data_IF_552294727890
#
_entry.id   IF_552294727890
#
_cell.length_a   1.000
_cell.length_b   1.000
_cell.length_c   1.000
_cell.angle_alpha   90.00
_cell.angle_beta   90.00
_cell.angle_gamma   90.00
#
_symmetry.space_group_name_H-M   'P 1'
#
loop_
_entity.id
_entity.type
_entity.pdbx_description
1 polymer ?
#
# COMPACT_ATOMS: atom_id res chain seq x y z
N UNK A 1 1.07 18.32 16.27
CA UNK A 1 0.59 17.97 15.24
C UNK A 1 0.86 18.56 14.18
N UNK A 2 1.71 17.88 12.87
CA UNK A 2 1.79 18.70 11.71
C UNK A 2 2.06 17.67 10.71
N UNK A 3 1.85 18.06 9.15
CA UNK A 3 2.45 17.14 8.22
C UNK A 3 3.52 16.65 8.58
N UNK A 4 3.85 15.69 7.73
CA UNK A 4 4.92 14.65 7.31
C UNK A 4 5.66 15.47 6.18
N UNK A 5 5.64 16.44 6.09
CA UNK A 5 5.61 17.07 4.80
C UNK A 5 6.92 18.22 5.25
N UNK A 6 5.99 18.34 6.44
CA UNK A 6 6.99 20.03 7.21
C UNK A 6 7.99 19.42 7.94
N UNK A 7 8.09 18.03 8.31
CA UNK A 7 8.99 17.19 9.47
C UNK A 7 10.52 17.69 9.55
N UNK A 8 11.27 18.45 8.40
CA UNK A 8 12.50 18.76 8.34
C UNK A 8 12.97 20.42 8.75
N UNK A 9 11.10 20.77 8.53
CA UNK A 9 11.64 22.71 9.05
C UNK A 9 10.68 22.34 10.63
N UNK A 10 10.81 21.72 11.13
CA UNK A 10 9.93 21.28 12.16
C UNK A 10 10.95 21.25 13.74
N UNK A 11 12.48 21.33 13.33
CA UNK A 11 13.67 21.54 14.49
C UNK A 11 13.65 20.47 15.27
N UNK A 12 12.87 19.15 15.12
CA UNK A 12 13.14 17.90 15.36
C UNK A 12 14.72 17.14 15.58
N UNK A 13 15.11 17.63 14.71
CA UNK A 13 16.98 17.02 14.63
C UNK A 13 16.78 15.82 13.65
N UNK A 14 17.44 14.98 13.76
CA UNK A 14 17.47 13.42 12.80
C UNK A 14 17.64 12.59 13.74
N UNK A 15 17.09 11.11 13.11
CA UNK A 15 16.60 10.17 13.97
C UNK A 15 17.25 9.19 12.79
N UNK A 16 17.79 7.85 14.38
CA UNK A 16 18.36 7.26 13.69
C UNK A 16 17.44 5.85 13.01
N UNK A 17 16.25 5.81 13.43
CA UNK A 17 15.22 4.84 12.93
C UNK A 17 14.04 5.55 13.04
N UNK A 18 13.30 5.91 11.49
CA UNK A 18 12.11 6.01 11.33
C UNK A 18 10.79 4.70 11.06
N UNK A 19 10.03 4.59 11.40
CA UNK A 19 8.92 3.43 11.21
C UNK A 19 7.68 4.75 10.31
N UNK A 20 7.03 4.11 9.30
CA UNK A 20 6.20 4.98 8.40
C UNK A 20 5.81 3.89 7.99
N UNK A 21 4.42 3.01 8.85
CA UNK A 21 3.86 2.38 8.02
C UNK A 21 2.34 3.22 7.81
N UNK A 22 2.07 2.81 6.80
CA UNK A 22 0.42 2.64 6.41
C UNK A 22 0.34 4.44 5.76
N UNK A 23 1.55 5.39 5.55
CA UNK A 23 1.21 6.88 5.40
C UNK A 23 1.21 7.16 3.92
N UNK A 24 2.62 6.87 3.69
CA UNK A 24 3.22 7.06 1.97
C UNK A 24 2.66 6.75 1.10
N UNK A 25 1.39 5.95 0.80
CA UNK A 25 0.26 5.46 -0.39
C UNK A 25 -0.56 5.87 -0.07
N UNK A 26 -0.81 7.18 0.78
CA UNK A 26 -2.11 8.25 1.14
C UNK A 26 -1.98 9.47 0.74
N UNK A 27 -0.30 9.74 0.45
CA UNK A 27 0.02 10.96 0.18
C UNK A 27 -0.14 11.33 -1.60
N UNK A 28 -0.31 12.42 -1.66
CA UNK A 28 -0.54 12.92 -3.18
C UNK A 28 0.89 13.17 -3.91
N UNK A 29 1.89 13.54 -3.44
CA UNK A 29 3.00 12.46 -3.57
C UNK A 29 3.90 11.93 -2.62
N UNK A 30 3.77 10.85 -3.27
CA UNK A 30 5.03 9.31 -2.03
C UNK A 30 6.52 10.12 -2.32
N UNK A 31 6.77 10.54 -3.36
CA UNK A 31 7.94 10.67 -3.09
C UNK A 31 8.51 11.57 -2.61
N UNK A 32 7.66 13.10 -2.64
CA UNK A 32 7.96 14.23 -1.51
C UNK A 32 7.90 13.64 -0.41
N UNK A 33 6.81 12.77 -0.17
CA UNK A 33 6.71 12.40 1.38
C UNK A 33 8.16 11.66 2.11
N UNK A 34 8.55 10.82 1.21
CA UNK A 34 9.72 9.72 1.43
C UNK A 34 10.78 10.94 1.64
N UNK A 35 11.43 12.05 0.38
CA UNK A 35 12.48 13.06 0.69
C UNK A 35 12.50 13.60 1.81
N UNK A 36 11.41 14.07 3.00
CA UNK A 36 11.08 15.16 3.56
C UNK A 36 11.49 13.65 4.92
N UNK A 37 11.15 12.54 5.34
CA UNK A 37 11.54 11.38 5.79
C UNK A 37 13.12 11.10 5.65
N UNK A 38 13.65 11.04 4.76
CA UNK A 38 15.42 11.03 4.52
C UNK A 38 15.80 12.17 5.01
N UNK A 39 15.65 13.67 4.51
CA UNK A 39 15.84 14.35 5.07
C UNK A 39 16.44 14.42 6.68
N UNK A 40 15.12 13.83 7.42
CA UNK A 40 15.36 13.72 8.93
C UNK A 40 16.03 12.60 9.47
N UNK A 41 16.76 11.54 8.41
CA UNK A 41 17.49 10.23 8.87
C UNK A 41 18.95 10.72 9.03
N UNK A 42 19.19 10.17 10.13
CA UNK A 42 21.02 10.28 10.66
C UNK A 42 21.92 9.59 9.68
N UNK A 43 22.85 10.06 9.48
CA UNK A 43 23.61 9.15 8.68
C UNK A 43 23.85 7.71 9.11
N UNK A 44 23.55 7.10 8.35
CA UNK A 44 23.64 5.80 8.97
C UNK A 44 22.68 5.09 9.40
N UNK A 45 21.44 5.43 9.69
CA UNK A 45 20.46 5.47 10.20
C UNK A 45 19.39 4.56 9.58
N UNK A 46 18.25 3.98 9.64
CA UNK A 46 17.19 3.25 8.84
C UNK A 46 15.89 3.83 8.81
N UNK A 47 15.00 2.59 7.49
CA UNK A 47 13.74 2.85 7.72
C UNK A 47 12.96 2.03 7.97
N UNK A 48 11.60 1.89 7.99
CA UNK A 48 10.73 0.94 8.22
C UNK A 48 9.80 1.58 7.10
N UNK A 49 9.34 1.17 6.45
CA UNK A 49 7.96 1.46 5.40
C UNK A 49 7.24 0.50 5.29
N UNK A 50 5.87 0.41 5.39
CA UNK A 50 5.08 -0.20 5.03
C UNK A 50 4.23 0.62 3.99
N UNK A 51 4.04 -0.12 2.89
CA UNK A 51 3.00 0.40 1.72
C UNK A 51 2.21 -0.65 1.25
N UNK A 52 0.98 -0.10 1.04
CA UNK A 52 -0.28 -1.16 -0.23
C UNK A 52 0.68 -1.98 -1.24
N UNK A 53 0.40 -3.16 -1.19
CA UNK A 53 0.77 -4.36 -2.46
C UNK A 53 -0.31 -4.75 -3.40
N UNK A 54 0.08 -4.60 -4.81
CA UNK A 54 -0.13 -4.38 -5.68
C UNK A 54 -1.58 -5.29 -6.13
N UNK A 55 -0.63 -6.84 -5.56
CA UNK A 55 -1.41 -8.55 -5.81
C UNK A 55 -2.06 -8.33 -4.49
N UNK A 56 -1.32 -8.12 -3.55
CA UNK A 56 -2.82 -8.49 -2.51
C UNK A 56 -3.65 -7.74 -1.98
N UNK A 57 -3.58 -6.46 -2.96
CA UNK A 57 -4.99 -5.67 -3.14
C UNK A 57 -5.84 -6.20 -4.19
N UNK A 58 -6.18 -7.25 -4.85
CA UNK A 58 -6.76 -8.00 -5.84
C UNK A 58 -8.00 -8.08 -5.49
N UNK A 59 -8.89 -7.09 -5.91
CA UNK A 59 -10.79 -6.93 -5.78
C UNK A 59 -11.07 -5.44 -5.00
N UNK A 60 -9.81 -4.62 -4.26
CA UNK A 60 -9.82 -3.43 -3.96
C UNK A 60 -10.26 -2.39 -5.23
N UNK A 61 -9.45 -2.18 -5.72
CA UNK A 61 -9.66 -0.93 -6.84
C UNK A 61 -10.58 -1.67 -7.77
N UNK A 62 -11.27 -2.60 -8.19
CA UNK A 62 -12.21 -2.39 -8.95
C UNK A 62 -13.28 -2.39 -7.93
N UNK A 63 -13.55 -2.48 -6.78
CA UNK A 63 -14.89 -2.10 -5.63
C UNK A 63 -14.68 -0.78 -5.43
N UNK A 64 -13.68 -0.55 -5.39
CA UNK A 64 -13.16 1.63 -5.39
C UNK A 64 -13.69 1.91 -6.92
N UNK A 65 -13.71 1.31 -7.65
CA UNK A 65 -14.34 1.82 -9.26
C UNK A 65 -16.07 1.66 -9.21
N UNK A 66 -16.39 0.65 -9.14
CA UNK A 66 -17.74 0.46 -8.85
C UNK A 66 -18.40 1.58 -7.90
N UNK A 67 -17.88 1.95 -6.78
CA UNK A 67 -18.37 2.52 -5.78
C UNK A 67 -18.41 4.59 -6.33
N UNK A 68 -17.04 4.71 -7.01
CA UNK A 68 -17.28 6.18 -7.62
C UNK A 68 -18.13 5.78 -8.72
N UNK A 69 -18.55 5.17 -9.60
CA UNK A 69 -19.58 4.96 -10.39
C UNK A 69 -20.72 4.96 -9.85
N UNK A 70 -21.29 4.05 -8.82
CA UNK A 70 -22.66 4.66 -7.76
C UNK A 70 -22.86 5.66 -7.04
N UNK A 71 -21.81 6.41 -6.83
CA UNK A 71 -22.03 8.04 -6.20
C UNK A 71 -21.27 8.54 -7.27
N UNK A 72 -21.44 8.65 -8.57
CA UNK A 72 -20.53 9.60 -9.26
C UNK A 72 -21.24 11.07 -9.63
N UNK A 73 -22.72 10.54 -9.09
CA UNK A 73 -23.57 11.79 -9.53
C UNK A 73 -25.04 12.14 -8.44
N UNK A 74 -24.04 12.26 -7.34
CA UNK A 74 -24.60 11.66 -5.87
C UNK A 74 -24.66 13.59 -5.50
N UNK A 75 -25.93 14.37 -5.21
CA UNK A 75 -25.99 15.55 -5.04
C UNK A 75 -24.69 15.79 -3.50
N UNK A 76 -24.61 17.39 -3.37
CA UNK A 76 -23.58 17.52 -1.98
C UNK A 76 -24.54 16.53 -0.84
N UNK A 77 -25.34 16.82 -0.17
CA UNK A 77 -25.60 16.35 0.79
C UNK A 77 -25.60 14.63 0.92
N UNK A 78 -26.15 13.66 0.04
CA UNK A 78 -25.37 12.44 -0.48
C UNK A 78 -23.94 11.93 0.00
N UNK A 79 -23.09 13.17 0.06
CA UNK A 79 -21.62 12.58 -0.32
C UNK A 79 -20.96 12.71 0.93
N UNK A 80 -22.03 12.74 2.23
CA UNK A 80 -21.22 12.44 3.26
C UNK A 80 -20.86 10.77 3.63
N UNK A 81 -19.68 11.17 4.29
CA UNK A 81 -19.01 9.11 4.64
C UNK A 81 -20.05 9.06 5.54
N UNK A 82 -21.06 8.92 6.16
CA UNK A 82 -21.86 7.78 6.77
C UNK A 82 -22.70 7.52 5.45
N UNK A 83 -23.33 8.30 4.62
CA UNK A 83 -23.76 8.09 3.18
C UNK A 83 -23.18 7.18 2.36
N UNK A 84 -22.23 7.53 2.13
CA UNK A 84 -21.18 6.82 1.15
C UNK A 84 -20.77 5.39 2.23
N UNK A 85 -20.69 5.36 2.96
CA UNK A 85 -20.59 3.73 3.71
C UNK A 85 -21.88 2.80 3.52
N UNK A 86 -22.72 3.55 3.76
CA UNK A 86 -24.01 2.85 3.31
C UNK A 86 -24.21 2.53 2.28
N UNK A 87 -23.79 2.97 1.09
CA UNK A 87 -23.82 2.73 0.00
C UNK A 87 -22.88 1.68 -0.54
N UNK A 88 -21.58 1.84 0.41
CA UNK A 88 -20.50 0.68 -0.21
C UNK A 88 -20.93 -0.54 0.43
N UNK A 89 -21.39 -0.59 1.92
CA UNK A 89 -22.22 -1.96 2.99
C UNK A 89 -23.73 -2.40 1.86
N UNK A 90 -24.19 -1.61 0.64
CA UNK A 90 -25.28 -2.11 0.32
C UNK A 90 -24.41 -2.85 -0.66
N UNK A 91 -23.41 -2.31 -1.39
CA UNK A 91 -22.58 -2.83 -2.89
C UNK A 91 -22.27 -4.23 -2.16
N UNK A 92 -21.27 -4.22 -1.48
CA UNK A 92 -20.53 -5.50 -0.91
C UNK A 92 -21.86 -6.79 -0.72
N UNK A 93 -22.31 -6.27 0.25
CA UNK A 93 -23.88 -7.27 0.37
C UNK A 93 -24.56 -8.18 -1.15
N UNK A 94 -24.16 -7.45 -1.90
CA UNK A 94 -24.88 -8.27 -3.34
C UNK A 94 -23.71 -8.56 -4.15
N UNK A 95 -22.26 -8.27 -3.91
CA UNK A 95 -21.23 -9.00 -4.70
C UNK A 95 -21.22 -10.78 -4.50
N UNK A 96 -21.35 -11.14 -6.15
CA UNK A 96 -21.27 -12.73 -5.91
C UNK A 96 -20.28 -13.07 -5.06
N UNK A 97 -20.12 -14.45 -4.72
CA UNK A 97 -19.19 -15.31 -3.96
C UNK A 97 -17.75 -15.52 -5.01
N UNK A 98 -18.24 -15.38 -6.63
CA UNK A 98 -16.92 -15.50 -7.26
C UNK A 98 -15.98 -13.96 -7.66
N UNK A 99 -16.18 -12.78 -6.90
CA UNK A 99 -16.37 -11.73 -6.78
C UNK A 99 -14.53 -11.69 -6.32
N UNK A 100 -13.57 -10.91 -6.88
CA UNK A 100 -12.31 -10.64 -6.42
C UNK A 100 -12.00 -10.40 -4.77
N UNK A 101 -12.75 -9.49 -4.57
CA UNK A 101 -12.63 -9.11 -2.85
C UNK A 101 -13.45 -10.01 -2.21
N UNK A 102 -14.11 -10.46 -2.19
CA UNK A 102 -15.04 -11.53 -1.26
C UNK A 102 -13.97 -12.73 -1.80
N UNK A 103 -13.01 -13.26 -2.35
CA UNK A 103 -12.40 -14.09 -2.18
C UNK A 103 -10.95 -14.02 -1.97
N UNK A 104 -10.64 -12.48 -1.48
CA UNK A 104 -9.35 -12.54 -1.24
C UNK A 104 -9.28 -12.42 0.29
N UNK A 105 -8.29 -13.30 0.74
CA UNK A 105 -8.11 -13.26 2.15
C UNK A 105 -7.06 -12.62 2.90
N UNK A 106 -6.27 -11.45 2.10
CA UNK A 106 -5.38 -10.88 2.59
C UNK A 106 -5.94 -9.33 3.18
N UNK A 107 -7.53 -9.03 2.63
CA UNK A 107 -8.03 -8.00 2.66
C UNK A 107 -9.32 -8.32 3.29
N UNK A 108 -9.17 -7.83 4.91
CA UNK A 108 -10.35 -8.16 5.88
C UNK A 108 -10.61 -6.54 6.60
N UNK A 109 -9.97 -5.65 6.33
CA UNK A 109 -10.30 -4.28 6.79
C UNK A 109 -11.64 -4.10 7.07
N UNK A 110 -12.58 -3.91 5.97
CA UNK A 110 -13.93 -3.67 5.51
C UNK A 110 -15.01 -4.41 6.51
N UNK A 111 -14.23 -5.84 6.76
CA UNK A 111 -15.07 -6.60 7.77
C UNK A 111 -15.42 -6.49 9.19
N UNK A 112 -13.89 -6.42 9.57
CA UNK A 112 -13.51 -6.37 10.96
C UNK A 112 -13.10 -5.04 11.65
N UNK A 113 -12.74 -3.92 10.84
CA UNK A 113 -12.16 -2.54 11.78
C UNK A 113 -13.65 -1.88 10.86
N UNK A 114 -14.55 -2.10 11.28
CA UNK A 114 -16.06 -1.59 11.11
C UNK A 114 -16.22 -0.58 9.93
N UNK A 115 -16.62 0.49 10.57
CA UNK A 115 -17.07 1.64 9.41
C UNK A 115 -16.03 2.55 9.15
N UNK A 116 -15.08 2.62 9.48
CA UNK A 116 -12.83 3.55 9.45
C UNK A 116 -13.04 1.94 8.59
N UNK A 117 -12.86 0.81 8.75
CA UNK A 117 -11.82 0.13 8.35
C UNK A 117 -12.29 -0.28 6.75
N UNK A 118 -13.60 -0.15 6.69
CA UNK A 118 -14.09 0.02 5.41
C UNK A 118 -14.24 1.35 4.70
N UNK A 119 -14.00 2.68 5.07
CA UNK A 119 -14.23 3.72 4.82
C UNK A 119 -12.52 3.72 4.11
N UNK A 120 -11.81 3.81 5.01
CA UNK A 120 -10.05 3.74 4.83
C UNK A 120 -9.77 2.85 3.45
N UNK A 121 -10.43 1.35 3.35
CA UNK A 121 -10.07 0.55 2.73
C UNK A 121 -11.21 0.70 0.97
N UNK A 122 -12.21 1.51 0.63
CA UNK A 122 -12.74 1.58 -0.08
C UNK A 122 -12.84 2.77 -0.60
N UNK A 123 -13.17 3.72 -0.01
CA UNK A 123 -13.43 5.03 0.21
C UNK A 123 -13.01 6.12 0.42
N UNK A 124 -11.77 5.84 0.21
CA UNK A 124 -9.87 6.90 0.80
C UNK A 124 -9.72 7.26 -0.77
N UNK A 125 -9.82 8.65 -0.64
CA UNK A 125 -9.87 9.69 -2.13
C UNK A 125 -8.56 9.50 -2.50
N UNK A 126 -7.60 8.95 -2.03
CA UNK A 126 -6.21 8.62 -2.19
C UNK A 126 -5.60 7.51 -1.64
N UNK A 127 -5.42 6.34 -2.57
CA UNK A 127 -5.31 5.06 -2.12
C UNK A 127 -4.15 4.44 -3.66
N UNK A 128 -3.25 4.59 -3.69
CA UNK A 128 -2.37 4.00 -4.26
C UNK A 128 -1.45 2.63 -4.24
N UNK A 129 -1.44 1.38 -4.73
CA UNK A 129 -0.79 0.49 -4.34
C UNK A 129 0.75 0.28 -5.32
N UNK A 130 1.94 -0.42 -4.51
CA UNK A 130 3.41 -0.47 -5.37
C UNK A 130 3.33 -1.87 -5.51
N UNK A 131 3.69 -2.75 -6.49
CA UNK A 131 4.76 -3.43 -6.51
C UNK A 131 6.14 -3.70 -6.54
N UNK A 132 6.69 -4.42 -6.01
CA UNK A 132 8.60 -4.66 -5.50
C UNK A 132 8.69 -3.42 -6.65
N UNK A 133 8.91 -3.39 -7.79
CA UNK A 133 9.35 -2.71 -9.09
C UNK A 133 9.11 -1.11 -8.72
N UNK A 134 8.13 -0.74 -8.76
CA UNK A 134 7.65 0.67 -8.52
C UNK A 134 7.87 1.33 -7.28
N UNK A 135 8.24 0.44 -5.95
CA UNK A 135 8.21 0.40 -4.76
C UNK A 135 9.99 0.28 -4.27
N UNK A 136 10.87 -0.15 -5.44
CA UNK A 136 12.35 0.12 -5.42
C UNK A 136 12.41 1.63 -6.25
N UNK A 137 12.42 1.46 -7.56
CA UNK A 137 12.35 3.09 -7.63
C UNK A 137 11.97 4.30 -7.23
N UNK A 138 10.54 4.34 -6.07
CA UNK A 138 10.44 4.95 -4.92
C UNK A 138 11.24 5.31 -4.21
N UNK A 139 11.89 4.41 -3.40
CA UNK A 139 13.33 4.47 -2.45
C UNK A 139 14.02 5.05 -3.02
N UNK A 140 14.91 4.58 -4.25
CA UNK A 140 15.99 4.87 -4.80
C UNK A 140 15.94 6.34 -5.24
N UNK A 141 14.66 6.99 -5.81
CA UNK A 141 14.58 8.20 -6.22
C UNK A 141 14.88 9.18 -4.98
N UNK A 142 14.60 8.81 -4.08
CA UNK A 142 14.75 9.32 -2.54
C UNK A 142 16.69 9.17 -2.05
N UNK A 143 17.38 8.54 -2.63
CA UNK A 143 18.28 8.02 -2.36
C UNK A 143 18.60 7.28 -1.73
N UNK A 144 17.62 6.24 -1.15
CA UNK A 144 18.06 5.34 -0.48
C UNK A 144 18.05 3.65 -1.17
N UNK A 145 18.21 2.54 -0.31
CA UNK A 145 18.25 1.00 -1.00
C UNK A 145 17.39 0.36 0.48
N UNK A 146 16.66 -0.87 -0.76
CA UNK A 146 16.08 -1.72 0.07
C UNK A 146 17.10 -2.56 0.95
N UNK A 147 17.40 -2.47 1.94
CA UNK A 147 17.95 -3.48 3.13
C UNK A 147 17.44 -4.87 3.03
N UNK A 148 16.27 -4.84 3.17
CA UNK A 148 15.51 -6.20 3.36
C UNK A 148 13.75 -6.27 3.39
N UNK A 149 13.21 -6.99 3.02
CA UNK A 149 11.73 -7.32 3.11
C UNK A 149 11.42 -7.66 3.91
N UNK A 150 10.56 -7.07 4.74
CA UNK A 150 9.72 -7.90 6.18
C UNK A 150 9.56 -9.21 5.83
N UNK A 151 9.46 -10.30 6.78
CA UNK A 151 8.71 -11.60 6.49
C UNK A 151 9.74 -12.18 4.92
N UNK A 152 11.24 -12.24 4.48
CA UNK A 152 11.79 -12.31 3.35
C UNK A 152 11.67 -13.65 2.76
N UNK A 153 10.96 -14.90 2.99
CA UNK A 153 10.24 -16.14 2.37
C UNK A 153 9.35 -15.16 1.76
N UNK A 154 8.28 -14.12 1.81
CA UNK A 154 7.25 -14.16 1.13
C UNK A 154 7.69 -13.43 -0.41
N UNK A 155 9.10 -12.75 -0.58
CA UNK A 155 9.50 -12.65 -1.55
C UNK A 155 10.76 -13.05 -2.14
N UNK A 156 10.91 -14.50 -1.55
CA UNK A 156 12.11 -15.29 -1.75
C UNK A 156 10.72 -16.59 -2.87
N UNK A 157 11.04 -16.92 -3.99
CA UNK A 157 10.63 -17.93 -4.87
C UNK A 157 10.80 -19.18 -4.75
N UNK A 158 11.85 -19.55 -3.95
CA UNK A 158 12.15 -21.05 -3.26
C UNK A 158 11.25 -21.40 -1.76
N UNK A 159 10.36 -20.07 -1.28
CA UNK A 159 9.11 -20.50 -0.62
C UNK A 159 8.27 -21.50 -1.08
N UNK A 160 7.84 -21.58 -2.24
CA UNK A 160 7.05 -22.04 -3.37
C UNK A 160 7.17 -22.63 -4.34
N UNK A 161 8.63 -22.60 -4.98
CA UNK A 161 9.03 -23.40 -6.00
C UNK A 161 10.17 -24.46 -6.00
N UNK A 162 9.50 -25.78 -6.13
CA UNK A 162 10.44 -26.99 -5.92
C UNK A 162 10.83 -27.42 -6.57
N UNK A 163 10.81 -26.69 -8.33
CA UNK A 163 11.34 -26.90 -9.13
C UNK A 163 12.77 -26.36 -9.04
N UNK A 164 13.71 -26.85 -9.54
CA UNK A 164 14.96 -26.31 -9.85
C UNK A 164 14.94 -25.75 -11.26
N UNK A 165 14.54 -25.98 -12.53
CA UNK A 165 14.55 -25.65 -13.34
C UNK A 165 13.28 -24.41 -13.69
N UNK A 166 12.45 -24.01 -13.18
CA UNK A 166 11.97 -22.80 -12.25
C UNK A 166 12.92 -21.77 -12.12
N UNK A 167 13.32 -22.77 -10.64
CA UNK A 167 13.97 -21.22 -10.14
C UNK A 167 15.12 -21.33 -11.03
N UNK A 168 16.30 -21.58 -11.89
CA UNK A 168 17.08 -21.46 -12.10
C UNK A 168 16.56 -20.09 -13.40
N UNK A 169 15.37 -20.16 -13.84
CA UNK A 169 14.77 -19.05 -14.60
C UNK A 169 14.60 -17.61 -14.09
N UNK A 170 14.70 -17.86 -12.80
CA UNK A 170 14.47 -16.62 -11.98
C UNK A 170 15.66 -15.74 -12.03
N UNK A 171 15.73 -14.41 -12.02
CA UNK A 171 17.10 -13.74 -12.26
C UNK A 171 17.55 -13.71 -11.01
N UNK A 172 18.53 -14.36 -10.61
CA UNK A 172 19.34 -14.30 -9.19
C UNK A 172 20.01 -13.42 -8.78
N UNK A 173 20.78 -12.47 -9.77
CA UNK A 173 21.51 -11.41 -9.77
C UNK A 173 20.75 -10.26 -9.44
N UNK A 174 19.59 -9.92 -9.61
CA UNK A 174 18.74 -8.91 -9.49
C UNK A 174 18.01 -9.02 -7.81
N UNK A 175 18.34 -8.73 -6.99
CA UNK A 175 17.06 -9.43 -5.84
C UNK A 175 15.72 -8.45 -5.77
N UNK A 176 15.58 -7.36 -6.29
CA UNK A 176 13.92 -6.52 -6.58
C UNK A 176 13.58 -7.59 -8.03
N UNK A 177 13.66 -8.27 -8.99
CA UNK A 177 13.16 -8.72 -9.91
C UNK A 177 12.69 -10.08 -9.64
N UNK A 178 13.66 -10.44 -8.47
CA UNK A 178 13.22 -11.57 -7.80
C UNK A 178 12.42 -11.83 -7.22
N UNK A 179 12.09 -10.83 -5.90
CA UNK A 179 11.10 -10.27 -5.10
C UNK A 179 10.21 -9.94 -5.79
N UNK A 180 9.99 -9.17 -6.64
CA UNK A 180 8.85 -8.79 -7.95
C UNK A 180 8.16 -10.15 -8.34
N UNK A 181 9.30 -11.21 -9.00
CA UNK A 181 8.56 -12.58 -9.20
C UNK A 181 7.48 -13.21 -7.87
N UNK A 182 8.33 -13.28 -6.74
CA UNK A 182 7.54 -13.84 -5.44
C UNK A 182 6.34 -13.16 -5.24
N UNK A 183 6.31 -12.00 -5.08
CA UNK A 183 4.83 -11.05 -5.02
C UNK A 183 3.76 -11.47 -5.41
#
# INVERSE_FOLDING_TARGET
SGSLLDLPTMGLGHFDYIDCCGVLHHLEDPARGLAALTESLAPGGGMGIMVYGVHGRTGVYQAQAMLRQLTRNDPAPAATPQARIKVARSLLAQLPATNWLRRNPAVGDHLEAGDAGLYDLLLHSRDRAYDVAGLAELVAGAGLEIAAFIEPWRYDPASYLSDTDLLRRVDRRDPIARAGFAE
#
